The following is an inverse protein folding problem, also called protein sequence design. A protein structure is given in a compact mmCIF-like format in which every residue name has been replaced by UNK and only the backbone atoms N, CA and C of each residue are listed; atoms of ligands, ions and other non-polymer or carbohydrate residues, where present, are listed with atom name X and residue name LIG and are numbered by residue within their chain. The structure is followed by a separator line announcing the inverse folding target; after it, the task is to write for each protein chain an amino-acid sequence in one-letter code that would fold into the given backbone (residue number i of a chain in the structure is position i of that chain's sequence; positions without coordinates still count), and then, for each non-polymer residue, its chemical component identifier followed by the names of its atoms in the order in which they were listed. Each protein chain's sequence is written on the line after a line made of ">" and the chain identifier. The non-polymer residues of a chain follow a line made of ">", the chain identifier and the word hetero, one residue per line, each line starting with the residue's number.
data_IF_367606500690
#
_entry.id   IF_367606500690
#
_cell.length_a   1.000
_cell.length_b   1.000
_cell.length_c   1.000
_cell.angle_alpha   90.00
_cell.angle_beta   90.00
_cell.angle_gamma   90.00
#
_symmetry.space_group_name_H-M   'P 1'
#
loop_
_entity.id
_entity.type
_entity.pdbx_description
1 polymer ?
#
# COMPACT_ATOMS: atom_id res chain seq x y z
N UNK A 1 -42.78 4.31 55.44
CA UNK A 1 -42.48 4.16 54.33
C UNK A 1 -41.20 4.43 54.11
N UNK A 2 -40.35 5.40 54.74
CA UNK A 2 -38.70 5.50 54.37
C UNK A 2 -37.74 4.69 54.22
N UNK A 3 -38.07 3.31 55.40
CA UNK A 3 -37.15 2.48 56.00
C UNK A 3 -37.08 1.98 54.87
N UNK A 4 -38.25 0.99 54.58
CA UNK A 4 -37.87 -0.19 53.46
C UNK A 4 -37.56 0.12 52.19
N UNK A 5 -37.48 1.26 51.45
CA UNK A 5 -37.14 1.88 50.79
C UNK A 5 -35.39 1.86 50.68
N UNK A 6 -34.91 2.36 51.76
CA UNK A 6 -33.17 2.22 51.65
C UNK A 6 -33.02 0.71 51.55
N UNK A 7 -33.96 -0.01 52.61
CA UNK A 7 -33.16 -1.95 52.91
C UNK A 7 -33.40 -2.56 51.41
N UNK A 8 -34.44 -1.86 50.68
CA UNK A 8 -34.73 -2.39 49.25
C UNK A 8 -33.45 -2.23 48.31
N UNK A 9 -32.91 -0.90 48.21
CA UNK A 9 -31.82 -0.05 47.78
C UNK A 9 -30.64 -0.63 47.90
N UNK A 10 -30.35 -0.68 49.19
CA UNK A 10 -29.25 -1.45 49.71
C UNK A 10 -29.02 -3.13 49.25
N UNK A 11 -30.33 -4.00 49.15
CA UNK A 11 -30.29 -5.01 48.73
C UNK A 11 -29.51 -5.35 47.29
N UNK A 12 -30.25 -4.41 46.72
CA UNK A 12 -30.19 -4.12 44.93
C UNK A 12 -28.55 -3.93 44.79
N UNK A 13 -28.13 -3.20 45.31
CA UNK A 13 -26.84 -2.63 45.26
C UNK A 13 -25.67 -4.00 45.96
N UNK A 14 -25.92 -4.46 47.04
CA UNK A 14 -25.00 -5.93 47.21
C UNK A 14 -25.67 -6.57 46.38
N UNK A 15 -26.54 -7.04 45.86
CA UNK A 15 -26.93 -7.92 44.68
C UNK A 15 -25.79 -8.04 43.36
N UNK A 16 -25.86 -6.12 43.05
CA UNK A 16 -24.76 -6.10 41.62
C UNK A 16 -23.51 -5.72 42.07
N UNK A 17 -23.47 -6.00 43.27
CA UNK A 17 -21.56 -6.10 43.53
C UNK A 17 -21.63 -7.38 43.77
N UNK A 18 -22.23 -8.81 44.22
CA UNK A 18 -22.04 -9.90 44.12
C UNK A 18 -21.66 -10.46 42.06
N UNK A 19 -22.90 -9.75 41.39
CA UNK A 19 -22.72 -10.67 39.66
C UNK A 19 -21.13 -9.42 39.41
N UNK A 20 -20.72 -8.57 39.89
CA UNK A 20 -19.49 -8.09 39.72
C UNK A 20 -18.24 -8.81 39.84
N UNK A 21 -18.67 -9.66 40.80
CA UNK A 21 -17.30 -10.33 41.01
C UNK A 21 -17.39 -12.08 40.84
N UNK A 22 -17.76 -12.32 39.50
CA UNK A 22 -17.91 -13.85 39.12
C UNK A 22 -17.81 -14.05 37.73
N UNK A 23 -17.40 -12.69 37.16
CA UNK A 23 -16.66 -13.32 36.04
C UNK A 23 -14.81 -13.31 35.69
N UNK A 24 -14.55 -14.50 35.29
CA UNK A 24 -13.37 -14.68 35.28
C UNK A 24 -12.98 -13.63 34.07
N UNK A 25 -12.21 -12.77 34.83
CA UNK A 25 -11.09 -12.47 33.91
C UNK A 25 -10.20 -13.13 33.22
N UNK A 26 -10.53 -13.76 31.85
CA UNK A 26 -9.27 -14.42 31.16
C UNK A 26 -8.79 -13.10 30.18
N UNK A 27 -7.31 -13.35 30.88
CA UNK A 27 -7.12 -12.18 29.99
C UNK A 27 -7.18 -12.30 28.62
N UNK A 28 -7.82 -11.29 27.80
CA UNK A 28 -7.87 -11.67 26.05
C UNK A 28 -6.41 -11.19 25.98
N UNK A 29 -6.27 -12.45 24.95
CA UNK A 29 -4.20 -12.19 24.24
C UNK A 29 -4.71 -10.93 23.65
N UNK A 30 -3.95 -9.83 23.90
CA UNK A 30 -3.97 -8.55 23.19
C UNK A 30 -3.84 -8.98 21.75
N UNK A 31 -4.69 -9.17 20.73
CA UNK A 31 -4.30 -9.44 19.07
C UNK A 31 -3.34 -9.13 18.77
N UNK A 32 -1.98 -9.89 18.32
CA UNK A 32 -1.02 -9.60 17.99
C UNK A 32 -1.10 -8.73 17.42
N UNK A 33 0.05 -7.33 18.11
CA UNK A 33 -0.27 -6.28 17.45
C UNK A 33 -0.47 -6.29 16.15
N UNK A 34 -1.21 -5.21 15.26
CA UNK A 34 -1.29 -5.15 13.53
C UNK A 34 0.27 -4.09 13.64
N UNK A 35 0.68 -4.37 13.18
CA UNK A 35 2.68 -3.43 13.21
C UNK A 35 1.36 -2.93 11.79
N UNK A 36 1.55 -1.44 12.55
CA UNK A 36 0.71 -0.21 11.87
C UNK A 36 2.16 0.38 10.82
N UNK A 37 2.48 0.14 9.68
CA UNK A 37 3.25 0.50 8.89
C UNK A 37 3.53 2.52 9.45
N UNK A 38 4.87 2.94 9.83
CA UNK A 38 4.90 4.29 9.91
C UNK A 38 5.02 4.64 9.04
N UNK A 39 3.90 6.01 8.53
CA UNK A 39 3.79 6.73 7.39
C UNK A 39 4.78 8.17 8.03
N UNK A 40 5.24 8.49 6.80
CA UNK A 40 5.62 10.07 7.35
C UNK A 40 4.89 10.92 8.04
N UNK A 41 3.18 11.28 8.38
CA UNK A 41 2.39 11.42 9.08
C UNK A 41 2.51 11.24 10.76
N UNK A 42 2.74 9.64 10.52
CA UNK A 42 2.32 8.67 11.48
C UNK A 42 4.24 9.31 12.57
N UNK A 43 5.07 9.25 11.86
CA UNK A 43 6.78 9.70 12.02
C UNK A 43 6.64 11.27 12.68
N UNK A 44 5.02 12.14 12.41
CA UNK A 44 4.75 13.52 12.94
C UNK A 44 4.84 13.52 14.02
N UNK A 45 3.33 12.72 13.83
CA UNK A 45 2.52 12.56 15.09
C UNK A 45 3.34 11.96 16.35
N UNK A 46 4.24 11.06 16.15
CA UNK A 46 5.24 10.30 17.04
C UNK A 46 5.93 11.49 17.90
N UNK A 47 6.26 12.68 16.99
CA UNK A 47 7.44 13.32 16.80
C UNK A 47 6.82 14.52 18.01
N UNK A 48 5.47 14.83 17.64
CA UNK A 48 4.73 15.96 18.74
C UNK A 48 4.37 15.42 19.83
N UNK A 49 3.93 13.87 19.80
CA UNK A 49 3.49 13.17 20.93
C UNK A 49 4.83 13.08 22.29
N UNK A 50 6.01 12.47 21.51
CA UNK A 50 7.35 12.43 22.09
C UNK A 50 7.46 13.87 22.84
N UNK A 51 7.83 14.66 22.04
CA UNK A 51 8.17 16.08 22.58
C UNK A 51 7.26 16.67 23.71
N UNK A 52 5.53 16.28 23.15
CA UNK A 52 5.05 16.54 24.41
C UNK A 52 5.26 15.92 25.71
N UNK A 53 5.99 14.71 25.61
CA UNK A 53 6.35 14.22 27.06
C UNK A 53 7.65 14.36 27.93
N UNK A 54 8.50 14.28 26.43
CA UNK A 54 9.61 14.94 26.90
C UNK A 54 10.38 15.89 26.70
N UNK A 55 9.85 16.76 26.42
CA UNK A 55 9.62 18.62 26.96
C UNK A 55 9.07 19.18 26.78
N UNK A 56 8.52 19.89 27.67
CA UNK A 56 7.11 20.24 28.30
C UNK A 56 7.38 22.13 28.45
N UNK A 57 8.34 22.68 28.25
CA UNK A 57 9.09 23.93 28.26
C UNK A 57 8.55 24.48 27.08
N UNK A 58 8.52 24.46 26.01
CA UNK A 58 7.73 24.80 25.08
C UNK A 58 7.34 23.64 23.99
N UNK A 59 6.11 24.26 23.17
CA UNK A 59 5.57 24.10 22.32
C UNK A 59 6.25 23.78 20.85
N UNK A 60 6.38 22.79 20.93
CA UNK A 60 7.25 22.46 19.26
C UNK A 60 6.14 21.96 18.43
N UNK A 61 6.43 22.13 17.07
CA UNK A 61 5.52 21.47 16.17
C UNK A 61 6.92 20.35 15.36
N UNK A 62 6.93 19.59 14.81
CA UNK A 62 7.25 18.27 14.43
C UNK A 62 6.76 18.35 12.48
N UNK A 63 7.86 18.58 11.79
CA UNK A 63 8.30 18.77 10.40
C UNK A 63 9.37 18.10 9.49
N UNK A 64 9.28 17.55 8.33
CA UNK A 64 10.32 17.05 7.93
C UNK A 64 11.00 15.60 8.02
N UNK A 65 9.73 14.94 7.77
CA UNK A 65 10.43 13.04 8.15
C UNK A 65 11.16 12.30 7.10
N UNK A 66 12.38 12.01 7.71
CA UNK A 66 13.87 11.33 6.38
C UNK A 66 13.57 10.13 7.37
N UNK A 67 13.07 9.37 6.27
CA UNK A 67 13.31 7.77 6.34
C UNK A 67 14.80 7.61 6.57
N UNK A 68 14.52 6.46 7.45
CA UNK A 68 15.70 6.06 7.88
C UNK A 68 16.22 4.76 7.70
N UNK A 69 16.86 3.99 6.57
CA UNK A 69 17.36 2.51 6.35
C UNK A 69 18.63 2.00 6.78
N UNK A 70 18.69 0.74 7.01
CA UNK A 70 19.60 -0.23 6.99
C UNK A 70 20.57 -0.31 6.12
N UNK A 71 21.97 -0.69 6.13
CA UNK A 71 23.03 -1.22 4.96
C UNK A 71 21.86 -2.04 4.46
N UNK A 72 21.25 -3.23 4.34
CA UNK A 72 20.76 -3.80 3.45
C UNK A 72 19.40 -3.16 2.61
N UNK A 73 19.43 -1.99 2.68
CA UNK A 73 18.40 -0.97 1.71
C UNK A 73 16.61 -1.31 2.96
N UNK A 74 16.73 -1.71 3.53
CA UNK A 74 15.50 -1.87 4.82
C UNK A 74 15.27 -0.66 5.43
N UNK A 75 13.71 -0.12 5.59
CA UNK A 75 13.73 0.79 5.86
C UNK A 75 13.61 0.67 7.97
N UNK A 76 13.68 1.20 8.73
CA UNK A 76 14.07 0.94 10.02
C UNK A 76 13.86 2.02 10.86
N UNK A 77 13.31 3.15 9.81
CA UNK A 77 13.03 4.50 11.09
C UNK A 77 12.97 5.35 10.49
N UNK A 78 12.52 6.62 11.19
CA UNK A 78 12.73 7.75 11.00
C UNK A 78 13.12 9.01 11.39
N UNK A 79 14.18 9.99 10.89
CA UNK A 79 14.05 11.36 11.70
C UNK A 79 13.24 12.54 11.24
N UNK A 80 12.58 13.01 12.56
CA UNK A 80 11.80 13.90 12.29
C UNK A 80 12.29 15.19 13.03
N UNK A 81 12.37 16.53 12.26
CA UNK A 81 13.23 17.62 12.82
C UNK A 81 11.77 18.82 13.63
N UNK A 82 12.33 19.10 14.71
CA UNK A 82 11.32 19.99 16.08
C UNK A 82 11.82 21.73 15.43
N UNK A 83 10.60 22.09 15.49
CA UNK A 83 10.22 24.32 15.14
C UNK A 83 9.67 24.43 16.27
N UNK A 84 10.17 25.87 16.93
CA UNK A 84 10.09 26.62 17.90
C UNK A 84 9.76 27.52 16.96
N UNK A 85 8.37 28.17 16.98
CA UNK A 85 7.72 29.41 15.95
C UNK A 85 8.67 29.45 14.76
N UNK A 86 8.45 27.92 14.11
CA UNK A 86 8.84 28.18 12.74
C UNK A 86 10.72 28.29 12.68
N UNK A 87 11.01 28.44 13.89
CA UNK A 87 12.55 27.83 13.81
C UNK A 87 13.23 26.87 14.67
N UNK A 88 14.32 26.48 13.64
CA UNK A 88 14.90 24.92 14.21
C UNK A 88 15.33 25.11 15.51
N UNK A 89 14.80 23.68 16.19
CA UNK A 89 14.68 23.33 17.69
C UNK A 89 15.08 22.00 18.37
N UNK A 90 15.67 21.21 16.67
CA UNK A 90 16.13 19.86 17.23
C UNK A 90 15.02 18.81 16.37
N UNK A 91 15.53 17.15 16.96
CA UNK A 91 15.33 16.35 16.20
C UNK A 91 15.13 15.41 17.18
N UNK A 92 14.04 14.39 16.88
CA UNK A 92 14.03 12.96 17.69
C UNK A 92 14.38 11.96 15.85
N UNK A 93 15.03 10.65 16.25
CA UNK A 93 15.13 9.71 15.45
C UNK A 93 14.93 8.22 16.27
N UNK A 94 13.50 8.01 15.61
CA UNK A 94 12.98 6.44 15.74
C UNK A 94 13.66 5.34 14.84
N UNK A 95 13.69 4.76 15.56
CA UNK A 95 14.69 3.31 15.00
C UNK A 95 13.89 1.80 15.55
N UNK A 96 13.49 1.05 14.45
CA UNK A 96 12.37 -0.26 14.91
C UNK A 96 13.39 -1.38 15.33
N UNK A 97 14.43 -1.13 14.57
CA UNK A 97 15.73 -2.29 15.52
C UNK A 97 16.19 -2.32 16.82
N UNK A 98 15.93 -0.83 17.42
CA UNK A 98 16.10 -0.86 18.97
C UNK A 98 15.29 -1.38 19.78
N UNK A 99 15.45 -1.90 20.95
CA UNK A 99 14.48 -2.49 21.89
C UNK A 99 13.67 -1.21 22.46
N UNK A 100 13.96 0.00 22.17
CA UNK A 100 13.42 1.61 22.48
C UNK A 100 13.20 1.91 21.05
N UNK A 101 11.83 2.08 20.91
CA UNK A 101 11.80 2.93 19.73
C UNK A 101 12.42 4.15 19.09
N UNK A 102 12.48 5.07 20.30
CA UNK A 102 13.81 6.23 20.41
C UNK A 102 14.78 5.85 20.29
N UNK A 103 16.07 5.94 18.94
CA UNK A 103 17.13 5.92 19.48
C UNK A 103 17.86 7.15 19.59
N UNK A 104 17.75 8.42 19.27
CA UNK A 104 18.71 9.67 19.53
C UNK A 104 17.32 10.86 19.65
N UNK A 105 17.63 11.67 20.27
CA UNK A 105 16.68 12.92 20.16
C UNK A 105 17.96 13.94 20.71
N UNK A 106 17.36 15.24 20.04
CA UNK A 106 18.06 16.58 21.02
C UNK A 106 17.01 18.05 21.02
N UNK A 107 16.86 18.39 22.14
CA UNK A 107 16.00 19.87 22.17
C UNK A 107 16.91 20.96 22.30
N UNK A 108 17.06 21.80 21.70
CA UNK A 108 17.55 23.17 21.88
C UNK A 108 17.83 23.85 20.57
N UNK A 109 18.22 25.12 20.53
CA UNK A 109 18.19 26.14 19.22
C UNK A 109 19.74 25.48 18.67
N UNK A 110 19.62 25.96 17.39
CA UNK A 110 20.58 25.07 16.33
C UNK A 110 20.80 23.61 16.56
N UNK A 111 20.27 22.87 17.12
CA UNK A 111 20.47 21.53 16.73
C UNK A 111 20.00 20.98 16.14
N UNK A 112 20.96 20.31 15.41
CA UNK A 112 21.03 20.02 13.80
C UNK A 112 21.05 18.11 13.88
N UNK A 113 19.65 17.86 12.90
CA UNK A 113 20.00 16.25 12.54
C UNK A 113 20.91 15.69 11.92
N UNK A 114 21.46 14.82 12.27
CA UNK A 114 22.32 14.03 11.49
C UNK A 114 22.39 14.07 10.39
N UNK A 115 20.93 13.68 9.12
CA UNK A 115 20.81 14.51 8.27
C UNK A 115 21.63 16.13 7.41
N UNK A 116 20.72 17.42 8.62
CA UNK A 116 21.02 18.15 7.79
C UNK A 116 22.70 18.90 8.18
N UNK A 117 23.34 17.93 9.22
CA UNK A 117 24.72 18.07 9.54
C UNK A 117 25.46 17.76 8.18
N UNK A 118 24.94 16.13 7.68
CA UNK A 118 25.46 15.73 5.91
C UNK A 118 25.43 16.86 4.86
N UNK A 119 24.14 17.01 4.96
CA UNK A 119 22.98 17.88 3.52
C UNK A 119 24.00 19.58 3.71
N UNK A 120 24.21 19.60 5.22
CA UNK A 120 25.33 21.27 5.22
C UNK A 120 26.59 21.08 4.63
N UNK A 121 27.20 19.86 4.23
CA UNK A 121 28.55 19.60 4.42
C UNK A 121 29.17 19.68 2.99
N UNK A 122 28.05 18.55 2.51
CA UNK A 122 27.77 18.24 0.86
C UNK A 122 27.29 19.13 -0.29
N UNK A 123 28.80 19.52 -0.80
CA UNK A 123 28.80 21.20 -1.53
C UNK A 123 28.46 21.07 -2.81
N UNK A 124 27.17 19.53 -3.15
CA UNK A 124 27.39 19.50 -4.46
C UNK A 124 26.18 19.46 -5.05
N UNK A 125 25.90 20.35 -6.07
CA UNK A 125 24.59 20.58 -6.83
C UNK A 125 23.40 19.68 -7.40
N UNK A 126 23.67 18.58 -6.87
CA UNK A 126 22.97 17.41 -7.31
C UNK A 126 21.51 17.36 -6.17
N UNK A 127 20.13 16.94 -6.61
CA UNK A 127 18.94 16.90 -5.97
C UNK A 127 18.73 15.88 -4.80
N UNK A 128 19.49 16.41 -3.23
CA UNK A 128 19.78 15.48 -2.53
C UNK A 128 17.93 15.21 -1.86
N UNK A 129 17.32 15.26 -2.32
CA UNK A 129 15.62 15.31 -2.41
C UNK A 129 15.07 13.29 -2.78
N UNK A 130 16.28 12.68 -2.85
CA UNK A 130 16.10 11.17 -3.14
C UNK A 130 17.50 10.52 -2.62
N UNK A 131 18.53 11.04 -1.71
CA UNK A 131 19.50 10.18 -1.37
C UNK A 131 19.27 9.84 -0.32
N UNK A 132 19.41 8.14 -0.08
CA UNK A 132 18.99 7.00 1.16
C UNK A 132 19.93 7.97 2.51
N UNK A 133 19.48 8.01 3.42
CA UNK A 133 20.07 8.47 4.92
C UNK A 133 20.18 6.58 5.22
N UNK A 134 21.14 6.11 5.58
CA UNK A 134 21.96 4.85 5.86
C UNK A 134 22.29 4.92 7.28
N UNK A 135 21.78 4.09 8.51
CA UNK A 135 22.41 4.01 9.75
C UNK A 135 23.52 2.61 9.24
N UNK A 136 24.50 3.20 9.94
CA UNK A 136 25.78 2.32 9.61
C UNK A 136 26.45 1.69 10.54
N UNK A 137 26.36 2.54 12.34
CA UNK A 137 26.54 2.00 13.18
C UNK A 137 25.69 2.99 14.53
N UNK A 138 26.02 2.61 16.13
CA UNK A 138 25.56 4.03 16.55
C UNK A 138 25.75 4.72 16.39
N UNK A 139 24.49 5.95 16.24
CA UNK A 139 25.18 7.23 16.29
C UNK A 139 25.43 7.51 14.95
N UNK A 140 26.13 6.66 13.52
CA UNK A 140 26.44 7.18 12.71
C UNK A 140 25.47 6.61 10.97
N UNK A 141 25.19 7.87 10.44
CA UNK A 141 24.27 8.09 9.55
C UNK A 141 24.98 8.49 8.44
N UNK A 142 24.82 7.76 7.42
CA UNK A 142 25.44 8.11 6.01
C UNK A 142 24.47 8.71 5.14
N UNK A 143 24.62 9.65 4.10
CA UNK A 143 24.22 9.57 2.83
C UNK A 143 25.26 8.96 1.70
N UNK A 144 24.45 7.92 0.75
CA UNK A 144 24.38 7.28 -0.12
C UNK A 144 24.87 8.52 -1.47
N UNK A 145 26.01 8.40 -1.87
CA UNK A 145 25.84 9.24 -3.21
C UNK A 145 26.05 8.22 -4.30
N UNK A 146 24.89 7.34 -4.99
CA UNK A 146 24.91 6.17 -5.86
C UNK A 146 25.94 6.77 -7.45
N UNK A 147 25.71 8.10 -7.71
CA UNK A 147 26.81 8.81 -8.83
C UNK A 147 27.97 8.24 -8.70
N UNK A 148 28.89 8.69 -7.78
CA UNK A 148 29.77 8.61 -7.15
C UNK A 148 30.21 6.63 -6.25
N UNK A 149 29.30 6.48 -6.07
CA UNK A 149 29.56 5.00 -5.52
C UNK A 149 29.97 5.35 -4.03
N UNK A 150 29.58 6.42 -3.08
CA UNK A 150 30.13 6.65 -2.15
C UNK A 150 28.91 6.54 -0.77
N UNK A 151 29.16 6.80 0.59
CA UNK A 151 28.55 7.24 1.35
C UNK A 151 29.65 8.33 2.58
N UNK A 152 28.70 8.76 2.71
CA UNK A 152 29.24 10.40 3.45
C UNK A 152 28.47 10.27 4.91
N UNK A 153 29.56 10.32 6.03
CA UNK A 153 28.69 9.79 7.28
C UNK A 153 28.72 11.53 7.72
N UNK A 154 27.80 11.37 8.93
CA UNK A 154 27.94 12.82 10.03
C UNK A 154 29.53 13.36 10.60
N UNK A 155 30.29 12.88 10.26
CA UNK A 155 31.23 13.39 10.82
C UNK A 155 32.30 13.48 9.95
N UNK A 156 31.88 13.46 8.59
CA UNK A 156 32.63 13.86 7.12
C UNK A 156 33.33 12.56 7.10
N UNK A 157 32.82 11.62 6.80
CA UNK A 157 34.10 10.55 6.69
C UNK A 157 33.65 9.82 5.18
N UNK A 158 34.11 9.70 4.27
CA UNK A 158 33.91 9.42 3.20
C UNK A 158 34.39 7.72 2.54
N UNK A 159 33.04 6.82 2.70
CA UNK A 159 33.64 5.38 2.14
C UNK A 159 33.44 4.77 0.83
N UNK A 160 34.10 4.08 0.08
CA UNK A 160 33.48 3.55 -1.11
C UNK A 160 32.75 2.70 -0.90
N UNK A 161 31.56 2.49 -1.83
CA UNK A 161 30.52 1.58 -1.57
C UNK A 161 30.11 0.88 -2.53
N UNK A 162 29.94 -0.58 -3.01
CA UNK A 162 29.05 -0.85 -4.22
C UNK A 162 27.42 -0.27 -4.10
N UNK A 163 27.24 0.58 -5.43
CA UNK A 163 26.28 1.24 -5.25
C UNK A 163 25.09 -0.42 -5.43
N UNK A 164 25.29 -1.25 -5.75
CA UNK A 164 24.19 -2.46 -5.59
C UNK A 164 24.27 -3.02 -4.24
N UNK A 165 24.69 -2.23 -3.40
CA UNK A 165 24.53 -3.11 -2.14
C UNK A 165 23.66 -2.41 -1.40
N UNK A 166 23.79 -0.62 -1.86
CA UNK A 166 22.69 0.22 -1.04
C UNK A 166 21.96 0.68 -2.23
N UNK A 167 21.70 -0.19 -3.56
CA UNK A 167 20.77 -0.10 -3.95
C UNK A 167 20.06 -0.28 -3.61
N UNK A 168 18.79 1.33 -3.71
CA UNK A 168 17.05 1.39 -3.75
C UNK A 168 16.83 0.68 -5.14
N UNK A 169 16.53 -0.70 -4.89
CA UNK A 169 15.67 -1.25 -5.78
C UNK A 169 14.51 -0.25 -5.51
N UNK A 170 14.41 -0.29 -7.52
CA UNK A 170 13.66 1.22 -7.51
C UNK A 170 12.38 1.26 -6.90
N UNK A 171 12.40 2.89 -5.40
CA UNK A 171 11.30 2.90 -4.81
C UNK A 171 11.26 2.36 -3.70
N UNK A 172 11.99 1.87 -2.85
CA UNK A 172 12.01 1.67 -1.53
C UNK A 172 10.59 1.10 -1.24
N UNK A 173 10.17 -0.08 -1.48
CA UNK A 173 8.92 -0.80 -0.95
C UNK A 173 8.74 -1.59 -0.28
N UNK A 174 8.42 -1.78 1.00
CA UNK A 174 8.93 -2.99 1.90
C UNK A 174 8.15 -4.37 0.81
N UNK A 175 8.75 -5.45 0.87
CA UNK A 175 8.19 -6.79 0.59
C UNK A 175 6.68 -7.37 1.06
N UNK A 176 5.82 -7.41 0.71
CA UNK A 176 4.44 -7.40 0.81
C UNK A 176 3.98 -8.40 -0.21
N UNK A 177 2.86 -8.96 0.40
CA UNK A 177 1.80 -9.94 -0.07
C UNK A 177 0.50 -9.55 -0.90
N UNK A 178 0.02 -9.87 -1.99
CA UNK A 178 -1.34 -9.60 -2.48
C UNK A 178 -2.58 -9.91 -1.14
N UNK A 179 -1.98 -10.03 -0.62
CA UNK A 179 -3.35 -10.58 0.63
C UNK A 179 -3.15 -8.96 1.51
N UNK A 180 -1.79 -8.16 1.48
CA UNK A 180 -1.68 -6.54 2.21
C UNK A 180 -2.40 -5.69 1.20
N UNK A 181 -2.30 -6.05 0.48
CA UNK A 181 -2.69 -4.97 -1.11
C UNK A 181 -4.60 -5.11 -0.48
N UNK A 182 -5.16 -6.17 -0.70
CA UNK A 182 -6.56 -6.40 -0.53
C UNK A 182 -7.34 -6.19 0.59
N UNK A 183 -8.39 -5.57 0.61
CA UNK A 183 -8.89 -5.26 2.05
C UNK A 183 -9.79 -6.17 2.17
N UNK A 184 -10.18 -7.29 3.30
CA UNK A 184 -10.99 -8.30 3.54
C UNK A 184 -12.42 -7.27 3.90
N UNK A 185 -13.92 -7.85 3.06
CA UNK A 185 -14.78 -7.40 2.94
C UNK A 185 -15.52 -7.23 4.71
N UNK A 186 -15.03 -7.83 5.63
CA UNK A 186 -15.36 -8.17 7.11
C UNK A 186 -14.95 -6.89 7.64
N UNK A 187 -13.20 -6.74 7.04
CA UNK A 187 -12.62 -5.68 7.99
C UNK A 187 -12.42 -4.33 7.45
N UNK A 188 -13.28 -3.86 6.32
CA UNK A 188 -14.05 -2.85 6.02
C UNK A 188 -15.56 -2.68 7.15
N UNK A 189 -15.80 -3.51 6.80
CA UNK A 189 -17.84 -4.11 7.60
C UNK A 189 -17.53 -3.41 8.94
N UNK A 190 -15.95 -3.37 9.87
CA UNK A 190 -15.99 -3.74 11.30
C UNK A 190 -15.11 -2.34 11.74
N UNK A 191 -13.99 -1.88 10.43
CA UNK A 191 -13.08 -0.84 10.75
C UNK A 191 -13.51 0.17 9.95
N UNK A 192 -14.18 0.36 9.06
CA UNK A 192 -14.46 1.38 8.33
C UNK A 192 -16.10 1.85 8.00
N UNK A 193 -16.00 2.99 7.97
CA UNK A 193 -17.42 3.96 7.24
C UNK A 193 -17.67 3.73 5.77
N UNK A 194 -18.46 3.40 4.90
CA UNK A 194 -18.60 3.88 3.72
C UNK A 194 -18.88 5.18 3.30
N UNK A 195 -17.87 6.52 2.69
CA UNK A 195 -18.17 7.62 2.62
C UNK A 195 -18.68 7.98 1.34
N UNK A 196 -18.37 6.99 0.51
CA UNK A 196 -18.75 7.22 -1.36
C UNK A 196 -18.35 5.38 -1.77
N UNK A 197 -19.27 5.45 -2.68
CA UNK A 197 -19.10 4.30 -3.55
C UNK A 197 -19.77 4.16 -4.85
N UNK A 198 -19.42 3.83 -6.06
CA UNK A 198 -20.19 3.47 -7.21
C UNK A 198 -19.60 2.35 -7.93
N UNK A 199 -20.53 1.70 -8.77
CA UNK A 199 -20.15 0.20 -9.13
C UNK A 199 -20.82 0.03 -10.54
N UNK A 200 -20.60 -1.13 -11.79
CA UNK A 200 -21.64 -1.23 -12.26
C UNK A 200 -22.67 -2.10 -12.42
N UNK A 201 -23.57 -2.42 -13.06
CA UNK A 201 -25.08 -3.02 -12.46
C UNK A 201 -24.47 -4.51 -12.31
N UNK A 202 -23.82 -5.27 -12.99
CA UNK A 202 -23.35 -6.76 -12.86
C UNK A 202 -21.54 -6.47 -12.62
N UNK A 203 -21.22 -7.36 -11.64
CA UNK A 203 -20.15 -8.20 -11.00
C UNK A 203 -19.63 -9.50 -11.97
N UNK A 204 -18.52 -9.18 -12.84
CA UNK A 204 -17.88 -10.38 -13.96
C UNK A 204 -17.25 -10.90 -13.29
N UNK A 205 -16.74 -12.20 -13.29
CA UNK A 205 -15.66 -12.62 -12.61
C UNK A 205 -15.68 -14.72 -12.97
N UNK A 206 -14.62 -15.00 -13.22
CA UNK A 206 -13.94 -16.18 -13.84
C UNK A 206 -12.93 -16.77 -12.69
N UNK A 207 -13.31 -17.75 -12.50
CA UNK A 207 -11.93 -18.37 -11.42
C UNK A 207 -11.04 -18.68 -12.23
N UNK A 208 -9.87 -18.68 -11.48
CA UNK A 208 -8.36 -19.08 -12.14
C UNK A 208 -8.69 -21.16 -12.72
N UNK A 209 -9.11 -21.38 -11.39
CA UNK A 209 -9.41 -22.68 -11.82
C UNK A 209 -10.45 -23.14 -13.22
N UNK A 210 -11.75 -22.69 -13.03
CA UNK A 210 -12.24 -22.47 -14.50
C UNK A 210 -11.42 -22.23 -15.52
N UNK A 211 -10.67 -20.91 -15.60
CA UNK A 211 -10.21 -20.75 -16.84
C UNK A 211 -9.10 -22.04 -17.01
N UNK A 212 -8.35 -22.38 -16.24
CA UNK A 212 -7.32 -23.39 -16.57
C UNK A 212 -7.95 -24.65 -17.20
N UNK A 213 -9.12 -24.85 -16.34
CA UNK A 213 -10.11 -26.09 -16.93
C UNK A 213 -10.60 -25.96 -18.57
N UNK A 214 -10.73 -25.12 -18.54
CA UNK A 214 -11.61 -24.35 -20.54
C UNK A 214 -10.62 -24.30 -21.34
N UNK A 215 -9.00 -23.71 -20.79
CA UNK A 215 -8.33 -23.32 -21.61
C UNK A 215 -6.70 -23.62 -21.66
N UNK A 216 -6.66 -24.71 -20.58
CA UNK A 216 -5.36 -24.84 -20.30
C UNK A 216 -4.21 -23.71 -19.94
N UNK A 217 -4.53 -22.13 -20.17
CA UNK A 217 -3.88 -21.52 -20.37
C UNK A 217 -4.43 -20.27 -19.20
N UNK A 218 -3.10 -19.49 -18.89
CA UNK A 218 -3.50 -18.60 -17.46
C UNK A 218 -2.97 -17.34 -17.71
N UNK A 219 -3.31 -16.03 -17.79
CA UNK A 219 -2.53 -14.84 -17.48
C UNK A 219 -3.48 -13.66 -16.88
N UNK A 220 -3.09 -13.46 -16.27
CA UNK A 220 -3.98 -12.58 -15.18
C UNK A 220 -4.78 -10.54 -16.18
N UNK A 221 -4.05 -10.47 -16.94
CA UNK A 221 -4.00 -9.50 -17.59
C UNK A 221 -5.26 -9.81 -18.63
N UNK A 222 -5.19 -11.30 -19.24
CA UNK A 222 -6.47 -11.70 -20.04
C UNK A 222 -7.43 -12.27 -19.40
N UNK A 223 -7.52 -12.68 -18.12
CA UNK A 223 -8.48 -13.22 -17.18
C UNK A 223 -9.34 -11.47 -16.78
N UNK A 224 -8.49 -10.48 -16.96
CA UNK A 224 -9.19 -8.59 -16.72
C UNK A 224 -9.71 -8.40 -17.99
N UNK A 225 -9.12 -8.89 -18.60
CA UNK A 225 -9.82 -8.37 -20.32
C UNK A 225 -11.22 -9.36 -20.66
N UNK A 226 -11.08 -10.35 -20.62
CA UNK A 226 -12.24 -11.65 -20.15
C UNK A 226 -13.31 -10.94 -19.70
N UNK A 227 -13.30 -10.71 -18.19
CA UNK A 227 -14.24 -10.00 -18.02
C UNK A 227 -14.92 -8.52 -18.62
N UNK A 228 -13.97 -7.75 -19.15
CA UNK A 228 -13.97 -6.59 -20.01
C UNK A 228 -14.95 -6.63 -21.10
N UNK A 229 -14.55 -8.31 -21.86
CA UNK A 229 -15.48 -8.60 -23.64
C UNK A 229 -16.66 -9.07 -22.64
N UNK A 230 -16.91 -9.80 -21.36
CA UNK A 230 -18.28 -9.99 -21.17
C UNK A 230 -19.02 -9.01 -21.00
N UNK A 231 -18.54 -8.21 -20.59
CA UNK A 231 -19.22 -6.44 -20.09
C UNK A 231 -19.45 -5.66 -21.63
N UNK A 232 -18.94 -6.04 -22.03
CA UNK A 232 -18.86 -4.87 -23.59
C UNK A 232 -19.80 -6.38 -24.72
N UNK A 233 -20.47 -7.49 -24.26
CA UNK A 233 -20.89 -8.53 -24.98
C UNK A 233 -19.75 -8.79 -26.51
N UNK A 234 -18.48 -8.82 -25.76
CA UNK A 234 -17.79 -9.18 -27.11
C UNK A 234 -17.46 -10.61 -26.94
N UNK A 235 -17.95 -11.99 -25.78
CA UNK A 235 -17.91 -12.63 -25.56
C UNK A 235 -18.76 -13.73 -25.87
N UNK A 236 -18.01 -15.40 -26.67
CA UNK A 236 -19.03 -16.07 -27.55
C UNK A 236 -19.04 -17.70 -25.66
N UNK A 237 -19.62 -16.95 -25.01
CA UNK A 237 -19.94 -18.02 -23.82
C UNK A 237 -19.85 -19.88 -24.24
N UNK A 238 -20.04 -20.15 -25.45
CA UNK A 238 -20.03 -21.62 -25.74
C UNK A 238 -18.45 -21.60 -26.43
N UNK A 239 -17.50 -21.08 -26.33
CA UNK A 239 -16.04 -21.48 -26.84
C UNK A 239 -15.23 -20.27 -25.70
N UNK A 240 -15.26 -20.43 -24.81
CA UNK A 240 -14.32 -19.75 -23.68
C UNK A 240 -13.11 -20.35 -24.01
N UNK A 241 -12.49 -21.01 -24.79
CA UNK A 241 -10.78 -21.29 -24.92
C UNK A 241 -10.81 -20.29 -26.16
N UNK A 242 -11.32 -20.56 -27.02
CA UNK A 242 -11.57 -19.75 -28.56
C UNK A 242 -11.39 -18.11 -27.71
N UNK A 243 -12.01 -17.92 -27.22
CA UNK A 243 -12.16 -15.86 -27.24
C UNK A 243 -11.01 -15.69 -25.96
N UNK A 244 -10.48 -16.66 -24.79
CA UNK A 244 -9.65 -16.22 -24.19
C UNK A 244 -7.82 -16.72 -25.25
N UNK A 245 -8.14 -17.30 -25.72
CA UNK A 245 -6.71 -17.42 -26.69
C UNK A 245 -6.86 -16.46 -27.55
N UNK A 246 -7.94 -16.05 -28.35
CA UNK A 246 -8.04 -14.76 -28.86
C UNK A 246 -7.33 -13.68 -28.25
N UNK A 247 -7.53 -13.14 -26.97
CA UNK A 247 -7.53 -12.74 -26.12
C UNK A 247 -5.45 -12.37 -26.10
N UNK A 248 -4.88 -13.76 -25.67
CA UNK A 248 -3.87 -13.61 -25.42
C UNK A 248 -3.40 -13.64 -26.66
N UNK A 249 -3.70 -14.20 -27.97
CA UNK A 249 -2.97 -13.97 -29.15
C UNK A 249 -3.19 -12.08 -29.30
N UNK A 250 -4.57 -11.56 -29.60
CA UNK A 250 -4.57 -10.33 -29.69
C UNK A 250 -3.65 -9.29 -28.61
N UNK A 251 -3.31 -9.41 -27.64
CA UNK A 251 -2.21 -8.58 -26.76
C UNK A 251 -0.85 -9.14 -26.55
N UNK A 252 -0.67 -9.94 -27.56
CA UNK A 252 0.83 -10.75 -27.98
C UNK A 252 1.40 -11.05 -26.53
N UNK A 253 0.49 -12.19 -25.79
CA UNK A 253 0.78 -12.67 -24.54
C UNK A 253 1.92 -13.79 -24.95
N UNK A 254 3.07 -13.57 -24.03
CA UNK A 254 3.86 -14.71 -23.81
C UNK A 254 4.38 -15.59 -22.90
N UNK A 255 4.66 -16.73 -23.37
CA UNK A 255 4.85 -17.97 -22.27
C UNK A 255 5.39 -17.47 -21.23
N UNK A 256 5.01 -17.56 -19.95
CA UNK A 256 6.25 -17.04 -18.98
C UNK A 256 6.95 -18.64 -17.95
N UNK A 257 5.55 -19.67 -18.28
CA UNK A 257 5.91 -20.57 -17.73
C UNK A 257 4.71 -21.77 -17.95
N UNK A 258 5.36 -23.17 -17.57
CA UNK A 258 4.08 -23.99 -17.36
C UNK A 258 4.35 -25.19 -16.37
N UNK A 259 2.90 -25.15 -16.16
CA UNK A 259 2.80 -25.93 -14.43
C UNK A 259 1.85 -27.16 -14.61
N UNK A 260 1.89 -28.33 -14.54
CA UNK A 260 0.71 -29.03 -14.50
C UNK A 260 -0.39 -29.20 -15.38
N UNK A 261 0.36 -28.95 -17.08
CA UNK A 261 -0.16 -29.14 -18.34
C UNK A 261 -1.02 -27.42 -18.08
N UNK A 262 -0.67 -26.93 -17.29
CA UNK A 262 -1.21 -25.67 -17.58
C UNK A 262 -0.03 -24.14 -18.30
N UNK A 263 -0.78 -23.56 -19.39
CA UNK A 263 0.25 -22.63 -19.58
C UNK A 263 0.22 -21.45 -19.35
N UNK A 264 1.61 -20.48 -18.27
CA UNK A 264 1.19 -19.44 -17.59
C UNK A 264 1.81 -18.27 -18.67
N UNK A 265 1.37 -17.07 -18.61
CA UNK A 265 1.20 -15.82 -19.56
C UNK A 265 1.95 -14.34 -18.91
N UNK A 266 2.63 -13.95 -19.39
CA UNK A 266 2.71 -12.57 -19.15
C UNK A 266 2.89 -11.44 -20.28
N UNK A 267 2.25 -10.40 -20.10
CA UNK A 267 1.58 -9.32 -21.26
C UNK A 267 2.49 -7.99 -20.59
N UNK A 268 2.27 -7.38 -22.17
CA UNK A 268 2.79 -6.28 -22.13
C UNK A 268 1.85 -5.26 -21.46
N UNK A 269 1.67 -4.60 -20.65
CA UNK A 269 0.77 -3.52 -20.26
C UNK A 269 0.51 -2.71 -21.34
N UNK A 270 1.42 -1.96 -22.06
CA UNK A 270 1.05 -1.18 -23.41
C UNK A 270 -0.01 -1.95 -24.16
N UNK A 271 0.54 -3.35 -24.26
CA UNK A 271 -0.56 -4.13 -25.04
C UNK A 271 -1.57 -4.48 -24.74
N UNK A 272 -2.02 -4.29 -23.10
CA UNK A 272 -3.25 -4.69 -23.00
C UNK A 272 -4.57 -3.70 -23.29
N UNK A 273 -4.38 -2.75 -23.67
CA UNK A 273 -5.05 -1.93 -24.30
C UNK A 273 -5.54 -1.98 -25.99
N UNK A 274 -4.61 -1.69 -26.31
CA UNK A 274 -4.82 -1.93 -28.18
C UNK A 274 -5.35 -3.27 -28.39
N UNK A 275 -4.71 -4.56 -27.91
CA UNK A 275 -5.11 -5.87 -28.36
C UNK A 275 -6.46 -6.02 -28.04
N UNK A 276 -6.92 -5.66 -26.92
CA UNK A 276 -8.81 -5.52 -26.33
C UNK A 276 -9.40 -5.03 -27.32
N UNK A 277 -8.85 -3.60 -27.96
CA UNK A 277 -9.49 -2.87 -28.63
C UNK A 277 -9.81 -4.13 -30.01
N UNK A 278 -8.58 -4.09 -30.58
CA UNK A 278 -8.00 -4.89 -31.48
C UNK A 278 -9.58 -6.62 -31.76
N UNK A 279 -9.29 -7.39 -30.37
CA UNK A 279 -10.27 -8.36 -29.94
C UNK A 279 -11.91 -7.85 -30.63
N UNK A 280 -12.11 -6.56 -29.81
CA UNK A 280 -13.87 -6.32 -30.03
C UNK A 280 -13.80 -6.19 -30.76
N UNK A 281 -13.00 -5.53 -31.90
CA UNK A 281 -13.60 -5.29 -33.58
C UNK A 281 -13.65 -6.02 -34.33
N UNK A 282 -12.73 -7.04 -34.04
CA UNK A 282 -13.09 -8.80 -34.53
C UNK A 282 -14.45 -9.45 -34.32
N UNK A 283 -15.01 -9.19 -33.11
CA UNK A 283 -16.25 -9.79 -32.86
C UNK A 283 -17.02 -8.76 -33.06
N UNK A 284 -17.34 -7.39 -33.71
CA UNK A 284 -18.24 -6.40 -34.25
C UNK A 284 -18.67 -5.84 -32.87
N UNK A 285 -17.74 -5.70 -32.22
CA UNK A 285 -17.79 -4.20 -30.76
C UNK A 285 -16.81 -3.55 -30.86
N UNK A 286 -17.35 -2.24 -30.45
CA UNK A 286 -16.42 -1.03 -30.80
C UNK A 286 -16.38 -0.74 -29.07
N UNK A 287 -14.86 -0.61 -29.24
CA UNK A 287 -13.94 -0.22 -27.79
C UNK A 287 -13.41 1.02 -28.26
N UNK A 288 -13.11 1.97 -27.16
CA UNK A 288 -11.90 2.62 -27.08
C UNK A 288 -11.25 2.52 -25.67
N UNK A 289 -9.82 2.90 -25.60
CA UNK A 289 -8.79 2.79 -24.82
C UNK A 289 -8.15 3.43 -24.44
N UNK A 290 -7.86 4.13 -22.83
CA UNK A 290 -6.78 4.54 -22.67
C UNK A 290 -6.15 4.32 -21.35
N UNK A 291 -4.82 4.05 -21.56
CA UNK A 291 -3.49 3.77 -20.76
C UNK A 291 -2.67 4.98 -20.27
N UNK A 292 -2.56 4.85 -18.74
CA UNK A 292 -1.86 6.00 -18.43
C UNK A 292 -1.15 5.02 -17.35
N UNK A 293 0.15 5.58 -16.92
CA UNK A 293 1.06 5.68 -15.71
C UNK A 293 0.39 6.32 -14.74
N UNK A 294 0.84 5.87 -13.28
CA UNK A 294 0.62 6.22 -12.47
C UNK A 294 -1.11 7.07 -12.35
N UNK A 295 -1.66 5.86 -12.76
CA UNK A 295 -3.49 6.49 -12.64
C UNK A 295 -3.40 7.40 -11.11
N UNK A 296 -4.45 8.53 -10.87
CA UNK A 296 -5.18 9.06 -9.52
C UNK A 296 -6.55 8.11 -9.82
N UNK A 297 -6.96 8.11 -8.41
CA UNK A 297 -8.16 7.86 -7.92
C UNK A 297 -9.32 8.14 -8.97
N UNK A 298 -9.32 9.17 -9.34
CA UNK A 298 -10.12 10.23 -10.08
C UNK A 298 -9.87 8.91 -11.97
N UNK A 299 -9.26 8.50 -11.99
CA UNK A 299 -9.24 7.97 -13.85
C UNK A 299 -9.52 7.09 -13.35
N UNK A 300 -10.30 5.97 -12.47
CA UNK A 300 -11.08 4.70 -12.27
C UNK A 300 -12.57 5.21 -11.88
N UNK A 301 -12.55 6.24 -11.15
CA UNK A 301 -13.87 6.44 -10.80
C UNK A 301 -14.49 7.36 -11.60
N UNK A 302 -14.33 8.32 -12.99
CA UNK A 302 -14.66 8.93 -13.87
C UNK A 302 -15.01 7.76 -14.63
N UNK A 303 -14.37 6.64 -15.05
CA UNK A 303 -14.60 5.09 -15.95
C UNK A 303 -15.74 5.02 -15.24
N UNK A 304 -15.88 4.58 -14.35
CA UNK A 304 -17.07 3.48 -13.84
C UNK A 304 -18.61 4.38 -13.29
N UNK A 305 -18.21 5.89 -13.06
CA UNK A 305 -18.98 6.43 -13.57
C UNK A 305 -19.38 7.08 -14.83
N UNK A 306 -19.25 6.99 -15.75
CA UNK A 306 -19.54 6.76 -17.19
C UNK A 306 -20.12 5.47 -17.59
N UNK A 307 -20.06 4.66 -16.73
CA UNK A 307 -21.07 3.59 -17.04
C UNK A 307 -20.10 2.51 -18.07
N UNK A 308 -18.41 2.27 -17.60
CA UNK A 308 -17.52 1.32 -18.26
C UNK A 308 -16.66 0.53 -17.40
N UNK A 309 -15.81 -0.23 -17.90
CA UNK A 309 -14.82 -1.04 -17.09
C UNK A 309 -13.30 -0.38 -17.10
N UNK A 310 -12.47 -0.79 -16.30
CA UNK A 310 -10.83 -0.26 -16.46
C UNK A 310 -10.60 -1.44 -16.36
N UNK A 311 -8.95 -1.50 -16.73
CA UNK A 311 -8.45 -2.61 -15.96
C UNK A 311 -7.02 -1.65 -14.99
N UNK A 312 -7.00 -2.15 -13.64
CA UNK A 312 -6.02 -1.82 -12.70
C UNK A 312 -4.70 -2.56 -12.75
N UNK A 313 -3.47 -2.22 -13.61
CA UNK A 313 -2.19 -2.96 -13.56
C UNK A 313 -1.07 -2.31 -12.38
N UNK A 314 -0.49 -3.23 -11.42
CA UNK A 314 0.12 -3.14 -9.96
C UNK A 314 1.07 -4.08 -9.92
N UNK A 315 2.37 -3.92 -9.73
CA UNK A 315 3.59 -4.87 -8.72
C UNK A 315 3.72 -4.61 -7.74
N UNK A 316 4.30 -5.40 -6.68
CA UNK A 316 4.75 -5.15 -4.96
C UNK A 316 6.19 -6.11 -5.57
N UNK A 317 6.75 -5.95 -4.42
CA UNK A 317 8.25 -6.81 -3.92
C UNK A 317 7.46 -7.59 -3.12
N UNK A 318 7.71 -9.03 -3.82
CA UNK A 318 6.83 -10.06 -2.64
C UNK A 318 7.99 -10.68 -1.47
N UNK A 319 7.35 -10.27 -0.82
CA UNK A 319 7.97 -11.32 0.34
C UNK A 319 8.70 -12.14 0.68
N UNK A 320 8.22 -13.39 -0.04
CA UNK A 320 8.48 -14.81 0.14
C UNK A 320 10.01 -14.55 -0.55
N UNK A 321 10.43 -14.27 -1.85
CA UNK A 321 11.25 -13.81 -2.54
C UNK A 321 12.12 -13.40 -3.13
N UNK A 322 11.76 -11.37 -2.50
CA UNK A 322 11.82 -10.25 -3.11
C UNK A 322 11.76 -10.15 -4.27
N UNK A 323 10.94 -10.44 -5.31
CA UNK A 323 11.00 -10.46 -6.08
C UNK A 323 10.11 -9.81 -6.79
N UNK A 324 9.77 -9.01 -8.02
CA UNK A 324 9.17 -8.07 -8.21
C UNK A 324 7.74 -8.92 -8.73
N UNK A 325 6.87 -9.11 -8.05
CA UNK A 325 5.11 -9.97 -8.50
C UNK A 325 4.65 -8.81 -9.00
N UNK A 326 4.03 -9.15 -10.32
CA UNK A 326 2.83 -8.17 -11.10
C UNK A 326 1.54 -8.65 -11.15
N UNK A 327 0.30 -7.49 -11.40
CA UNK A 327 -0.87 -8.10 -11.69
C UNK A 327 -1.78 -7.22 -11.86
N UNK A 328 -2.82 -8.15 -12.96
CA UNK A 328 -3.65 -7.17 -13.79
C UNK A 328 -5.12 -7.57 -13.42
N UNK A 329 -6.64 -6.44 -13.16
CA UNK A 329 -6.99 -6.87 -12.74
C UNK A 329 -8.33 -5.87 -13.33
N UNK A 330 -9.91 -6.31 -13.69
CA UNK A 330 -10.32 -5.96 -14.25
C UNK A 330 -11.58 -5.14 -12.57
N UNK A 331 -11.25 -3.61 -12.99
CA UNK A 331 -11.97 -2.64 -12.16
C UNK A 331 -13.54 -2.35 -12.50
N UNK A 332 -14.25 -2.58 -11.53
CA UNK A 332 -15.46 -2.70 -12.01
C UNK A 332 -16.33 -1.94 -10.94
N UNK A 333 -15.73 -0.82 -9.94
CA UNK A 333 -16.27 -0.51 -9.31
C UNK A 333 -15.25 0.41 -8.31
N UNK A 334 -15.59 1.19 -7.06
CA UNK A 334 -14.74 2.42 -6.42
C UNK A 334 -16.04 2.01 -4.70
N UNK A 335 -14.74 2.15 -3.82
CA UNK A 335 -15.30 3.03 -2.41
C UNK A 335 -14.25 3.53 -2.23
N UNK A 336 -14.61 4.71 -1.39
CA UNK A 336 -13.66 5.52 -0.57
C UNK A 336 -14.73 4.92 0.67
N UNK A 337 -13.34 4.82 1.21
CA UNK A 337 -13.89 4.22 3.01
C UNK A 337 -13.51 5.47 4.21
N UNK A 338 -13.90 5.10 5.36
CA UNK A 338 -13.12 5.93 6.39
C UNK A 338 -13.30 5.14 7.35
N UNK A 339 -11.92 5.26 8.15
CA UNK A 339 -11.44 4.45 9.22
C UNK A 339 -12.19 4.74 10.53
N UNK A 340 -13.05 4.01 11.17
CA UNK A 340 -13.54 4.35 12.56
C UNK A 340 -12.90 4.64 13.53
N UNK A 341 -11.69 4.74 13.80
CA UNK A 341 -10.67 5.29 14.91
C UNK A 341 -9.99 6.48 14.28
N UNK A 342 -9.50 6.26 13.58
CA UNK A 342 -8.45 7.83 13.36
C UNK A 342 -9.34 9.11 12.29
N UNK A 343 -10.28 8.36 11.32
CA UNK A 343 -11.10 9.11 10.52
C UNK A 343 -10.49 9.66 9.40
N UNK A 344 -9.16 8.84 8.63
CA UNK A 344 -8.45 9.03 8.03
C UNK A 344 -9.34 7.96 6.95
N UNK A 345 -9.39 8.60 5.51
CA UNK A 345 -9.98 8.02 3.98
C UNK A 345 -8.73 6.89 3.16
N UNK A 346 -9.46 6.14 2.72
CA UNK A 346 -8.93 5.59 2.06
C UNK A 346 -9.35 5.37 0.68
N UNK A 347 -8.31 5.36 -0.80
CA UNK A 347 -9.30 4.75 -1.90
C UNK A 347 -9.44 3.45 -2.55
N UNK A 348 -10.17 2.39 -2.49
CA UNK A 348 -10.43 1.33 -3.11
C UNK A 348 -11.00 1.37 -4.36
N UNK A 349 -10.66 0.22 -5.12
CA UNK A 349 -11.05 -0.57 -6.66
C UNK A 349 -11.63 -1.89 -6.28
N UNK A 350 -13.06 -1.87 -6.53
CA UNK A 350 -13.60 -2.75 -6.50
C UNK A 350 -13.23 -3.58 -7.81
N UNK A 351 -12.35 -5.00 -7.57
CA UNK A 351 -11.83 -5.28 -8.85
C UNK A 351 -12.16 -6.66 -8.42
N UNK A 352 -12.21 -7.52 -10.12
CA UNK A 352 -12.06 -9.18 -9.93
C UNK A 352 -10.77 -9.62 -10.21
N UNK A 353 -9.83 -10.44 -9.58
CA UNK A 353 -8.67 -10.66 -8.90
C UNK A 353 -8.24 -12.16 -10.31
N UNK A 354 -8.87 -12.36 -10.65
CA UNK A 354 -8.60 -13.25 -11.72
C UNK A 354 -8.50 -14.83 -11.62
N UNK A 355 -8.54 -14.73 -9.88
CA UNK A 355 -8.28 -15.76 -9.15
C UNK A 355 -9.51 -16.41 -8.39
N UNK A 356 -10.24 -15.35 -8.29
CA UNK A 356 -11.67 -15.33 -7.45
C UNK A 356 -13.11 -15.35 -7.82
N UNK A 357 -13.98 -15.97 -7.75
CA UNK A 357 -15.38 -15.15 -8.51
C UNK A 357 -16.07 -14.45 -6.86
N UNK A 358 -15.34 -13.47 -6.34
CA UNK A 358 -15.59 -12.34 -6.13
C UNK A 358 -14.77 -10.96 -5.93
N UNK A 359 -15.67 -10.33 -5.22
CA UNK A 359 -15.03 -8.43 -5.03
C UNK A 359 -14.09 -8.84 -4.20
N UNK A 360 -12.37 -8.37 -4.74
CA UNK A 360 -12.00 -7.66 -3.96
C UNK A 360 -11.87 -6.53 -3.34
N UNK A 361 -11.29 -5.48 -2.49
CA UNK A 361 -11.22 -4.50 -2.43
C UNK A 361 -9.56 -4.13 -2.36
N UNK A 362 -9.43 -3.59 -3.92
CA UNK A 362 -8.11 -3.20 -3.76
C UNK A 362 -7.71 -1.97 -2.94
N UNK A 363 -6.54 -1.40 -2.06
CA UNK A 363 -6.57 -0.41 -1.86
C UNK A 363 -5.32 0.23 -2.48
N UNK A 364 -6.27 1.48 -3.03
CA UNK A 364 -5.38 2.13 -4.16
C UNK A 364 -4.39 3.03 -3.50
N UNK A 365 -4.95 3.06 -2.34
CA UNK A 365 -3.49 4.31 -1.90
C UNK A 365 -2.38 3.45 -0.94
N UNK A 366 -1.94 2.00 -1.11
CA UNK A 366 -0.94 1.56 -1.39
C UNK A 366 0.39 1.97 -1.03
N UNK A 367 1.03 2.22 -0.39
CA UNK A 367 2.11 2.85 -0.49
C UNK A 367 3.56 2.08 -1.47
N UNK A 368 3.09 0.72 -1.29
CA UNK A 368 4.52 -0.36 -1.76
C UNK A 368 3.86 -0.31 -3.68
N UNK A 369 3.42 0.24 -4.19
CA UNK A 369 3.11 -0.36 -5.40
C UNK A 369 4.38 0.29 -6.16
N UNK A 370 5.58 -1.54 -6.82
CA UNK A 370 6.70 -1.07 -7.27
C UNK A 370 6.31 -0.72 -8.60
N UNK A 371 4.96 -0.20 -9.52
CA UNK A 371 4.33 0.55 -10.02
C UNK A 371 2.98 0.28 -10.27
N UNK A 372 2.22 1.23 -10.68
CA UNK A 372 1.00 1.08 -11.03
C UNK A 372 0.65 2.26 -12.26
N UNK A 373 -0.48 1.50 -13.33
CA UNK A 373 -0.68 1.93 -14.15
C UNK A 373 -2.43 2.03 -14.51
N UNK A 374 -3.24 2.36 -15.66
CA UNK A 374 -4.35 1.96 -15.79
C UNK A 374 -5.23 1.87 -17.10
N UNK A 375 -5.83 1.31 -17.01
CA UNK A 375 -6.09 1.17 -18.69
C UNK A 375 -7.72 1.48 -18.32
N UNK A 376 -8.40 2.14 -19.16
CA UNK A 376 -9.79 3.07 -19.37
C UNK A 376 -10.47 2.23 -20.58
N UNK A 377 -11.75 0.94 -20.90
CA UNK A 377 -12.32 1.34 -22.14
C UNK A 377 -13.71 1.98 -21.99
N UNK A 378 -13.87 2.50 -23.13
CA UNK A 378 -15.55 3.10 -23.50
C UNK A 378 -16.13 2.68 -24.79
N UNK A 379 -16.93 1.89 -24.30
CA UNK A 379 -17.91 1.39 -25.46
C UNK A 379 -18.69 2.16 -26.28
#
# INVERSE_FOLDING_TARGET
>A
MKKNLKRFISFILITMLTISLSIPVLAKEVPTNEKNKVTDEIAIQMAENFAKGAYTELSLSAANPIKLYESTGKAIGYIVNYYYNSTPYGYVIFDTTGSSLISEYSFGPNAKSPYDIIASSTQSTYSLNNAPLIKTAPFTYGLVDESNGTLTNNYGETESINPSTYSINSDGKDPSSWSDVFLEIQTIYENYNLVTTNHLDEFLAFSEDYIEDQTAHYACAISALYACAAYYGALNFADVSGDYLGLWEATGTSVSSTSNGITYGITDVYNVGPGFVSFCADKGVTVSQNTVDNPNYRFFTNCIDGGNMAVVHCGIINEDDNIRSGHSMAVQGYATIQSKSSGNQLHTLMVFDGWNEYVRYLNLDFGNWTDLRGTTFNG
#
